data_IF_210122782303
#
_entry.id   IF_210122782303
#
_cell.length_a   1.000
_cell.length_b   1.000
_cell.length_c   1.000
_cell.angle_alpha   90.00
_cell.angle_beta   90.00
_cell.angle_gamma   90.00
#
_symmetry.space_group_name_H-M   'P 1'
#
loop_
_entity.id
_entity.type
_entity.pdbx_description
1 polymer ?
#
# COMPACT_ATOMS: atom_id res chain seq x y z
N UNK A 1 11.53 -5.40 -17.98
CA UNK A 1 10.69 -4.35 -16.80
C UNK A 1 11.01 -4.83 -15.20
N UNK A 2 11.32 -3.88 -14.57
CA UNK A 2 11.48 -4.13 -13.02
C UNK A 2 10.37 -4.77 -12.40
N UNK A 3 9.90 -5.51 -11.54
CA UNK A 3 8.47 -5.96 -10.80
C UNK A 3 8.88 -5.67 -9.09
N UNK A 4 7.91 -5.47 -8.81
CA UNK A 4 7.79 -5.04 -7.24
C UNK A 4 6.70 -5.90 -6.77
N UNK A 5 7.09 -6.62 -5.71
CA UNK A 5 5.80 -6.70 -4.20
C UNK A 5 5.73 -5.54 -3.80
N UNK A 6 4.13 -5.71 -3.78
CA UNK A 6 3.97 -4.54 -2.84
C UNK A 6 2.67 -5.03 -1.62
N UNK A 7 2.72 -4.39 -0.63
CA UNK A 7 2.36 -5.22 0.53
C UNK A 7 1.34 -3.96 0.86
N UNK A 8 0.02 -3.62 0.66
CA UNK A 8 -0.46 -2.49 1.32
C UNK A 8 -2.11 -2.90 2.32
N UNK A 9 -2.11 -1.78 3.37
CA UNK A 9 -3.02 -1.85 4.57
C UNK A 9 -4.24 -0.93 4.05
N UNK A 10 -4.76 -1.76 4.50
CA UNK A 10 -6.69 -1.15 4.53
C UNK A 10 -7.29 -1.49 5.84
N UNK A 11 -7.85 -0.14 6.10
CA UNK A 11 -8.76 0.34 7.26
C UNK A 11 -9.40 -0.56 7.70
N UNK A 12 -10.21 -1.29 8.93
CA UNK A 12 -11.35 -1.53 8.47
C UNK A 12 -12.47 -0.50 8.93
N UNK A 13 -13.93 -0.30 8.85
CA UNK A 13 -14.41 0.84 9.13
C UNK A 13 -14.31 1.60 10.08
N UNK A 14 -14.19 0.37 11.53
CA UNK A 14 -13.52 1.33 12.27
C UNK A 14 -12.52 2.55 12.84
N UNK A 15 -11.66 2.01 11.88
CA UNK A 15 -10.00 2.65 11.72
C UNK A 15 -10.45 3.82 10.42
N UNK A 16 -11.51 3.38 9.55
CA UNK A 16 -11.22 4.42 8.50
C UNK A 16 -12.06 5.58 9.25
N UNK A 17 -13.06 5.13 9.61
CA UNK A 17 -13.90 6.10 10.42
C UNK A 17 -13.08 7.23 11.49
N UNK A 18 -12.02 6.99 12.36
CA UNK A 18 -11.45 7.40 12.94
C UNK A 18 -10.12 8.01 12.08
N UNK A 19 -9.79 7.67 10.88
CA UNK A 19 -8.97 8.18 10.40
C UNK A 19 -9.30 9.24 9.42
N UNK A 20 -10.51 9.55 8.83
CA UNK A 20 -11.78 10.21 8.68
C UNK A 20 -11.68 11.65 9.27
N UNK A 21 -11.99 11.11 10.67
CA UNK A 21 -12.26 12.45 11.77
C UNK A 21 -10.66 12.83 12.63
N UNK A 22 -9.81 12.69 11.53
CA UNK A 22 -8.19 13.24 12.22
C UNK A 22 -7.74 12.73 13.64
N UNK A 23 -8.64 11.09 13.67
CA UNK A 23 -8.44 10.72 15.33
C UNK A 23 -7.43 9.29 15.27
N UNK A 24 -6.62 9.34 16.05
CA UNK A 24 -5.75 8.22 16.19
C UNK A 24 -6.44 6.78 16.19
N UNK A 25 -5.86 5.73 15.42
CA UNK A 25 -6.10 4.53 14.94
C UNK A 25 -5.48 3.56 15.54
N UNK A 26 -5.83 2.08 15.56
CA UNK A 26 -4.17 1.24 16.15
C UNK A 26 -3.86 1.13 14.52
N UNK A 27 -2.58 0.95 14.04
CA UNK A 27 -1.94 0.10 12.82
C UNK A 27 -1.70 -0.77 13.11
N UNK A 28 -2.34 -1.53 14.19
CA UNK A 28 -2.17 -2.73 14.57
C UNK A 28 -3.31 -3.48 14.62
N UNK A 29 -4.36 -3.12 14.09
CA UNK A 29 -5.62 -3.27 14.14
C UNK A 29 -5.72 -4.68 13.42
N UNK A 30 -6.36 -5.91 13.97
CA UNK A 30 -6.10 -7.18 13.46
C UNK A 30 -7.62 -7.01 12.54
N UNK A 31 -8.49 -6.60 12.58
CA UNK A 31 -9.46 -6.42 11.50
C UNK A 31 -9.00 -5.49 10.40
N UNK A 32 -8.02 -4.75 10.65
CA UNK A 32 -7.35 -3.96 8.99
C UNK A 32 -6.33 -4.77 8.40
N UNK A 33 -7.11 -5.18 7.26
CA UNK A 33 -6.63 -6.29 6.07
C UNK A 33 -5.67 -5.47 5.74
N UNK A 34 -4.02 -6.59 5.57
CA UNK A 34 -3.28 -6.60 4.28
C UNK A 34 -3.19 -7.48 3.29
N UNK A 35 -2.90 -6.46 2.30
CA UNK A 35 -3.15 -7.18 0.93
C UNK A 35 -2.10 -7.16 0.23
N UNK A 36 -1.31 -8.25 -0.62
CA UNK A 36 -0.01 -8.29 -1.10
C UNK A 36 -0.04 -8.73 -2.52
N UNK A 37 0.68 -7.87 -3.35
CA UNK A 37 0.48 -8.44 -4.95
C UNK A 37 2.11 -8.47 -5.28
N UNK A 38 2.09 -9.73 -5.84
CA UNK A 38 3.35 -10.23 -6.69
C UNK A 38 3.21 -9.59 -7.64
N UNK A 39 4.30 -8.77 -8.71
CA UNK A 39 3.96 -8.87 -9.80
C UNK A 39 4.05 -7.21 -10.14
N UNK A 40 3.86 -6.19 -9.60
CA UNK A 40 3.46 -5.04 -9.56
C UNK A 40 4.58 -4.15 -10.27
N UNK A 41 4.35 -3.35 -11.69
CA UNK A 41 5.22 -2.97 -12.36
C UNK A 41 5.72 -1.70 -12.60
N UNK A 42 4.11 -1.13 -12.29
CA UNK A 42 3.61 0.65 -12.10
C UNK A 42 3.07 1.54 -11.18
N UNK A 43 3.92 1.96 -10.16
CA UNK A 43 3.32 2.02 -8.89
C UNK A 43 2.20 3.20 -9.20
N UNK A 44 2.35 3.87 -10.11
CA UNK A 44 1.23 4.79 -10.25
C UNK A 44 -0.21 4.11 -10.75
N UNK A 45 0.76 3.68 -11.04
CA UNK A 45 -0.70 2.94 -12.20
C UNK A 45 -1.78 2.13 -10.80
N UNK A 46 -0.88 1.38 -10.35
CA UNK A 46 -1.12 0.42 -9.09
C UNK A 46 -1.82 1.45 -8.29
N UNK A 47 -1.48 2.45 -7.69
CA UNK A 47 -2.20 3.18 -6.42
C UNK A 47 -3.71 4.11 -7.53
N UNK A 48 -3.63 4.13 -8.40
CA UNK A 48 -5.13 4.64 -8.82
C UNK A 48 -5.94 3.79 -9.14
N UNK A 49 -5.49 2.26 -9.73
CA UNK A 49 -6.59 1.43 -10.39
C UNK A 49 -6.95 0.37 -9.70
N UNK A 50 -5.99 -0.08 -8.80
CA UNK A 50 -5.88 -1.02 -7.55
C UNK A 50 -6.33 0.06 -6.34
N UNK A 51 -5.67 0.53 -5.71
CA UNK A 51 -5.67 1.15 -4.34
C UNK A 51 -6.80 1.73 -4.30
N UNK A 52 -7.03 3.26 -5.22
CA UNK A 52 -7.77 4.35 -5.09
C UNK A 52 -9.52 3.23 -5.37
N UNK A 53 -9.10 2.56 -6.25
CA UNK A 53 -10.42 2.11 -6.75
C UNK A 53 -11.74 0.78 -6.17
N UNK A 54 -10.17 -0.32 -5.60
CA UNK A 54 -10.83 -1.68 -5.08
C UNK A 54 -10.57 -1.68 -3.54
N UNK A 55 -9.77 -0.38 -3.01
CA UNK A 55 -9.03 -0.90 -1.52
C UNK A 55 -9.03 0.97 -1.38
N UNK A 56 -10.06 1.61 -1.23
CA UNK A 56 -10.49 3.08 -1.21
C UNK A 56 -9.85 3.33 0.13
N UNK A 57 -9.74 2.83 1.64
CA UNK A 57 -9.85 2.92 2.59
C UNK A 57 -8.23 2.37 3.36
N UNK A 58 -7.53 2.29 1.89
CA UNK A 58 -6.13 1.90 2.01
C UNK A 58 -5.40 3.37 2.63
N UNK A 59 -4.45 2.94 3.70
CA UNK A 59 -3.74 4.53 4.22
C UNK A 59 -2.02 3.99 4.07
N UNK A 60 -1.26 3.05 3.90
CA UNK A 60 -0.18 2.80 3.17
C UNK A 60 0.06 1.10 2.38
N UNK A 61 1.30 1.55 1.81
CA UNK A 61 1.75 0.49 1.25
C UNK A 61 3.36 0.31 1.12
N UNK A 62 3.77 -0.65 1.71
CA UNK A 62 5.41 -1.06 0.97
C UNK A 62 5.86 -1.55 -0.21
N UNK A 63 6.71 -1.05 -1.27
CA UNK A 63 7.56 -1.53 -1.95
C UNK A 63 8.50 -2.60 -1.80
N UNK A 64 8.32 -4.00 -2.17
CA UNK A 64 9.79 -4.68 -1.95
C UNK A 64 10.15 -5.15 -3.19
N UNK A 65 11.40 -5.35 -3.33
CA UNK A 65 12.05 -6.23 -4.72
C UNK A 65 11.14 -7.84 -4.57
N UNK A 66 10.84 -7.59 -5.89
CA UNK A 66 10.43 -9.13 -6.09
C UNK A 66 11.35 -10.09 -7.06
N UNK A 67 11.92 -10.98 -5.66
CA UNK A 67 12.69 -12.43 -5.53
C UNK A 67 11.53 -13.08 -5.49
N UNK A 68 11.74 -14.34 -6.82
CA UNK A 68 10.32 -15.04 -6.34
C UNK A 68 10.49 -16.64 -5.43
N UNK A 69 9.36 -16.78 -4.18
CA UNK A 69 10.22 -17.27 -3.46
C UNK A 69 10.95 -17.13 -2.15
N UNK A 70 11.08 -15.20 -1.97
CA UNK A 70 12.04 -14.89 -1.39
C UNK A 70 10.72 -13.46 -0.87
N UNK A 71 10.84 -12.86 0.55
CA UNK A 71 10.75 -11.68 0.92
C UNK A 71 10.98 -10.42 0.18
N UNK A 72 12.38 -10.43 -0.21
CA UNK A 72 12.81 -9.38 -0.88
C UNK A 72 13.24 -7.94 0.01
N UNK A 73 14.12 -6.96 -0.30
CA UNK A 73 14.38 -6.12 0.55
C UNK A 73 13.10 -4.97 0.45
N UNK A 74 12.78 -3.68 1.36
CA UNK A 74 11.88 -3.17 1.22
C UNK A 74 12.60 -1.70 0.33
N UNK A 75 12.28 -1.60 -0.40
CA UNK A 75 12.56 -0.41 -1.26
C UNK A 75 11.77 0.93 -1.11
N UNK A 76 10.46 1.10 -0.57
CA UNK A 76 9.87 2.07 -0.23
C UNK A 76 8.66 1.93 0.43
N UNK A 77 7.65 3.19 1.11
CA UNK A 77 6.46 2.98 1.43
C UNK A 77 6.10 4.38 1.48
N UNK A 78 4.68 4.47 1.06
CA UNK A 78 3.78 5.13 0.51
C UNK A 78 2.64 5.48 1.26
N UNK A 79 2.00 6.71 1.10
CA UNK A 79 0.80 7.17 1.86
C UNK A 79 -0.22 7.44 1.41
N UNK A 80 -1.47 7.11 1.91
CA UNK A 80 -2.67 8.00 0.64
C UNK A 80 -2.31 9.16 0.64
N UNK A 81 -2.52 9.62 2.03
CA UNK A 81 -2.75 11.38 2.18
C UNK A 81 -1.24 12.00 2.04
N UNK A 82 -0.03 11.32 2.04
CA UNK A 82 1.45 11.94 2.13
C UNK A 82 2.23 11.47 0.85
N UNK A 83 3.50 10.67 1.19
CA UNK A 83 4.32 10.10 0.18
C UNK A 83 3.05 9.57 -0.84
N UNK A 84 2.83 9.83 -2.13
CA UNK A 84 2.33 8.96 -2.79
C UNK A 84 3.51 8.85 -3.77
N UNK A 85 3.27 7.84 -4.60
CA UNK A 85 4.62 7.11 -5.99
C UNK A 85 4.14 8.58 -7.06
N UNK A 86 5.23 9.40 -7.70
CA UNK A 86 5.47 10.50 -8.11
C UNK A 86 5.80 9.90 -9.83
N UNK A 87 6.42 8.89 -10.11
CA UNK A 87 7.45 8.05 -11.02
C UNK A 87 6.91 6.77 -11.01
N UNK A 88 6.37 6.27 -12.39
CA UNK A 88 6.07 4.92 -12.58
C UNK A 88 7.08 4.20 -11.58
N UNK A 89 8.32 4.30 -11.69
CA UNK A 89 9.52 3.46 -10.87
C UNK A 89 9.87 4.44 -9.86
N UNK A 90 9.96 3.98 -8.55
CA UNK A 90 10.37 4.54 -7.16
C UNK A 90 11.68 3.84 -7.48
N UNK A 91 13.07 4.31 -6.73
CA UNK A 91 14.55 3.59 -6.71
C UNK A 91 14.64 3.47 -5.26
#
# INVERSE_FOLDING_TARGET
MKRYRVIAKALCDDCNTKSLNNTWFDVRCNNCTWAKWNNVTNLIKFTSDVLDKDHPNWVFFNVFEYIKGENGRRLGSYQKNGKRPITPFEL
#
